data_IF_763784293070
#
_entry.id   IF_763784293070
#
_cell.length_a   1.000
_cell.length_b   1.000
_cell.length_c   1.000
_cell.angle_alpha   90.00
_cell.angle_beta   90.00
_cell.angle_gamma   90.00
#
_symmetry.space_group_name_H-M   'P 1'
#
loop_
_entity.id
_entity.type
_entity.pdbx_description
1 polymer ?
#
# COMPACT_ATOMS: atom_id res chain seq x y z
N UNK A 1 18.05 -22.33 -20.52
CA UNK A 1 16.77 -23.82 -19.60
C UNK A 1 17.35 -24.61 -19.70
N UNK A 2 18.52 -25.02 -18.64
CA UNK A 2 18.75 -26.80 -18.45
C UNK A 2 18.42 -26.43 -17.01
N UNK A 3 17.89 -27.56 -16.07
CA UNK A 3 18.00 -27.37 -14.82
C UNK A 3 16.50 -27.65 -13.94
N UNK A 4 16.28 -27.63 -13.02
CA UNK A 4 14.70 -27.65 -12.38
C UNK A 4 14.44 -26.22 -12.32
N UNK A 5 12.99 -26.07 -12.79
CA UNK A 5 11.98 -24.71 -13.16
C UNK A 5 10.93 -25.03 -12.34
N UNK A 6 10.74 -24.12 -11.47
CA UNK A 6 9.17 -23.98 -10.56
C UNK A 6 8.53 -22.46 -11.13
N UNK A 7 7.61 -22.56 -11.42
CA UNK A 7 6.53 -21.36 -12.03
C UNK A 7 5.34 -21.22 -11.30
N UNK A 8 4.70 -20.46 -10.54
CA UNK A 8 3.62 -20.22 -9.72
C UNK A 8 2.72 -19.36 -10.95
N UNK A 9 1.46 -19.72 -11.02
CA UNK A 9 0.49 -19.05 -11.59
C UNK A 9 -0.88 -19.38 -11.10
N UNK A 10 -1.47 -18.65 -11.42
CA UNK A 10 -3.31 -18.68 -11.39
C UNK A 10 -4.11 -18.23 -11.96
N UNK A 11 -5.52 -18.86 -11.51
CA UNK A 11 -6.36 -18.35 -12.55
C UNK A 11 -7.98 -17.96 -11.94
N UNK A 12 -7.95 -16.40 -12.01
CA UNK A 12 -9.08 -15.77 -10.79
C UNK A 12 -9.82 -15.57 -12.27
N UNK A 13 -11.26 -16.10 -12.12
CA UNK A 13 -12.34 -16.32 -12.66
C UNK A 13 -13.13 -14.93 -11.94
N UNK A 14 -13.69 -13.62 -13.05
CA UNK A 14 -14.51 -12.65 -11.98
C UNK A 14 -15.26 -12.58 -13.47
N UNK A 15 -16.36 -12.15 -12.86
CA UNK A 15 -17.64 -11.27 -13.73
C UNK A 15 -17.11 -9.60 -13.51
N UNK A 16 -16.58 -9.26 -12.89
CA UNK A 16 -16.54 -7.39 -12.68
C UNK A 16 -15.59 -7.34 -13.76
N UNK A 17 -16.07 -6.20 -14.89
CA UNK A 17 -14.91 -5.74 -16.14
C UNK A 17 -14.14 -4.81 -15.51
N UNK A 18 -13.80 -4.07 -14.21
CA UNK A 18 -12.94 -3.23 -13.67
C UNK A 18 -11.52 -3.62 -13.15
N UNK A 19 -12.15 -5.28 -13.12
CA UNK A 19 -10.34 -5.97 -12.94
C UNK A 19 -10.21 -6.02 -11.38
N UNK A 20 -11.03 -5.12 -10.54
CA UNK A 20 -10.19 -4.51 -9.27
C UNK A 20 -9.96 -5.87 -8.33
N UNK A 21 -11.12 -7.08 -7.80
CA UNK A 21 -10.59 -8.31 -7.65
C UNK A 21 -9.53 -8.83 -8.21
N UNK A 22 -9.40 -8.99 -9.37
CA UNK A 22 -8.05 -9.62 -10.05
C UNK A 22 -6.91 -8.94 -9.74
N UNK A 23 -6.79 -7.71 -10.13
CA UNK A 23 -5.58 -6.99 -10.00
C UNK A 23 -4.99 -7.37 -8.27
N UNK A 24 -6.03 -7.29 -7.09
CA UNK A 24 -5.87 -7.58 -5.95
C UNK A 24 -5.31 -8.85 -5.57
N UNK A 25 -5.98 -9.70 -6.24
CA UNK A 25 -5.63 -11.22 -6.01
C UNK A 25 -4.44 -11.29 -6.62
N UNK A 26 -4.07 -10.99 -7.75
CA UNK A 26 -2.72 -10.97 -8.61
C UNK A 26 -1.52 -10.59 -7.69
N UNK A 27 -1.74 -9.69 -7.09
CA UNK A 27 -0.67 -8.76 -5.96
C UNK A 27 -0.60 -9.82 -4.95
N UNK A 28 -1.93 -10.37 -4.02
CA UNK A 28 -2.00 -10.84 -2.99
C UNK A 28 -1.00 -12.51 -3.29
N UNK A 29 -1.33 -12.83 -4.51
CA UNK A 29 -0.10 -13.97 -4.68
C UNK A 29 1.19 -13.87 -5.24
N UNK A 30 1.71 -12.26 -5.14
CA UNK A 30 3.25 -12.45 -5.12
C UNK A 30 4.15 -11.39 -3.80
N UNK A 31 2.53 -11.85 -2.82
CA UNK A 31 2.99 -11.42 -1.13
C UNK A 31 3.02 -12.33 -0.55
N UNK A 32 4.25 -13.35 0.23
CA UNK A 32 4.57 -14.41 0.97
C UNK A 32 3.75 -13.74 2.41
N UNK A 33 3.08 -14.47 3.29
CA UNK A 33 2.49 -14.07 4.26
C UNK A 33 3.52 -14.80 5.52
N UNK A 34 4.02 -13.64 6.15
CA UNK A 34 4.64 -13.35 7.19
C UNK A 34 4.38 -13.74 8.38
N UNK A 35 4.67 -15.63 9.12
CA UNK A 35 4.13 -16.07 10.59
C UNK A 35 5.50 -15.97 11.31
N UNK A 36 5.29 -15.52 12.43
CA UNK A 36 6.01 -15.49 12.95
C UNK A 36 5.74 -16.12 14.94
N UNK A 37 6.40 -17.26 15.55
CA UNK A 37 6.55 -16.89 16.60
C UNK A 37 6.21 -16.09 17.96
N UNK A 38 5.02 -15.61 18.89
CA UNK A 38 5.06 -14.79 19.57
C UNK A 38 6.08 -15.49 20.82
N UNK A 39 7.07 -14.65 20.97
CA UNK A 39 7.86 -15.30 22.39
C UNK A 39 6.96 -14.62 23.47
N UNK A 40 7.33 -15.62 24.29
CA UNK A 40 6.56 -15.47 25.82
C UNK A 40 7.45 -13.78 26.40
N UNK A 41 7.07 -13.16 26.36
CA UNK A 41 7.64 -11.86 26.82
C UNK A 41 7.11 -11.37 27.98
N UNK A 42 7.31 -11.05 29.08
CA UNK A 42 6.69 -10.46 30.47
C UNK A 42 6.39 -9.11 30.03
N UNK A 43 6.41 -8.13 28.84
CA UNK A 43 6.70 -6.81 28.58
C UNK A 43 5.05 -6.34 28.34
N UNK A 44 5.08 -5.24 29.33
CA UNK A 44 3.42 -4.75 29.27
C UNK A 44 2.74 -4.10 27.84
N UNK A 45 3.30 -4.49 26.86
CA UNK A 45 3.18 -3.68 25.98
C UNK A 45 2.67 -4.76 24.61
N UNK A 46 0.82 -4.87 25.62
CA UNK A 46 -0.32 -5.77 24.60
C UNK A 46 -0.52 -5.01 23.36
N UNK A 47 -0.10 -5.45 22.50
CA UNK A 47 -1.10 -4.96 20.65
C UNK A 47 -2.46 -5.54 21.04
N UNK A 48 -3.77 -5.42 20.53
CA UNK A 48 -4.30 -6.14 19.99
C UNK A 48 -4.02 -7.12 19.37
N UNK A 49 -4.84 -8.63 19.72
CA UNK A 49 -4.69 -9.75 18.74
C UNK A 49 -4.95 -9.73 17.11
N UNK A 50 -5.67 -8.64 16.60
CA UNK A 50 -5.51 -8.29 15.40
C UNK A 50 -5.66 -6.66 15.47
N UNK A 51 -4.26 -6.13 15.04
CA UNK A 51 -4.33 -4.89 14.03
C UNK A 51 -4.08 -4.40 12.86
N UNK A 52 -4.82 -3.15 12.30
CA UNK A 52 -4.16 -3.16 11.17
C UNK A 52 -3.46 -1.24 11.10
N UNK A 53 -2.11 -1.72 10.71
CA UNK A 53 -1.36 -0.54 10.62
C UNK A 53 -1.79 0.76 9.17
N UNK A 54 -2.36 0.29 8.29
CA UNK A 54 -2.94 1.65 7.71
C UNK A 54 -4.36 1.10 7.19
N UNK A 55 -5.13 1.47 7.00
CA UNK A 55 -6.72 1.14 6.49
C UNK A 55 -6.97 2.77 5.50
N UNK A 56 -7.52 2.08 3.59
CA UNK A 56 -8.01 2.79 2.89
C UNK A 56 -9.13 2.56 2.34
N UNK A 57 -9.76 3.60 1.18
CA UNK A 57 -11.00 3.53 0.73
C UNK A 57 -10.79 4.03 -0.74
N UNK A 58 -11.19 3.29 -1.90
CA UNK A 58 -10.62 3.24 -3.19
C UNK A 58 -11.52 2.44 -4.06
N UNK A 59 -11.38 2.62 -5.49
CA UNK A 59 -11.60 1.94 -6.28
C UNK A 59 -10.53 1.06 -7.00
N UNK A 60 -9.46 1.63 -7.57
CA UNK A 60 -8.36 1.81 -8.54
C UNK A 60 -7.27 2.54 -7.99
N UNK A 61 -7.21 2.57 -6.80
CA UNK A 61 -5.28 2.82 -6.25
C UNK A 61 -5.35 1.83 -5.56
N UNK A 62 -3.66 1.51 -5.33
CA UNK A 62 -3.09 0.25 -4.39
C UNK A 62 -1.77 0.91 -3.88
N UNK A 63 -1.75 0.88 -2.71
CA UNK A 63 -1.02 0.94 -1.89
C UNK A 63 0.46 -0.14 -2.10
N UNK A 64 1.42 0.18 -2.97
CA UNK A 64 2.47 -0.74 -3.78
C UNK A 64 3.77 -0.46 -2.91
N UNK A 65 3.93 0.53 -2.08
CA UNK A 65 5.03 0.82 -1.15
C UNK A 65 5.03 1.06 0.26
N UNK A 66 5.25 0.89 1.09
CA UNK A 66 5.60 1.12 2.48
C UNK A 66 7.60 0.94 2.78
N UNK A 67 7.63 2.11 3.09
CA UNK A 67 9.38 1.91 3.79
C UNK A 67 9.28 3.28 4.95
N UNK A 68 10.64 2.93 5.28
CA UNK A 68 11.01 3.81 6.21
C UNK A 68 11.71 5.33 5.10
N UNK A 69 11.51 6.82 5.62
CA UNK A 69 12.42 7.24 4.83
C UNK A 69 13.69 7.58 5.31
N UNK A 70 14.39 8.06 4.19
CA UNK A 70 16.05 7.36 3.64
C UNK A 70 16.63 8.60 5.16
N UNK A 71 15.77 9.68 5.15
CA UNK A 71 16.36 10.35 6.63
C UNK A 71 16.08 10.08 8.28
N UNK A 72 14.71 8.40 7.82
CA UNK A 72 14.67 8.24 9.26
C UNK A 72 13.20 8.84 9.69
N UNK A 73 13.11 10.18 8.65
CA UNK A 73 11.98 10.90 9.61
C UNK A 73 10.32 10.28 9.05
N UNK A 74 9.82 9.69 9.29
CA UNK A 74 8.82 8.62 9.33
C UNK A 74 8.69 7.61 8.29
N UNK A 75 7.37 7.53 6.92
CA UNK A 75 7.43 6.34 6.16
C UNK A 75 7.22 6.93 5.19
N UNK A 76 7.45 6.25 3.67
CA UNK A 76 6.91 5.95 2.87
C UNK A 76 5.76 5.46 2.44
N UNK A 77 4.67 6.26 1.96
CA UNK A 77 3.45 5.57 1.37
C UNK A 77 3.96 5.63 -0.36
N UNK A 78 3.25 4.53 -0.96
CA UNK A 78 3.89 4.87 -2.79
C UNK A 78 2.16 4.14 -3.13
N UNK A 79 1.16 5.38 -3.61
CA UNK A 79 -0.01 4.41 -3.97
C UNK A 79 0.28 4.57 -5.85
N UNK A 80 -1.08 3.97 -6.69
CA UNK A 80 -0.41 4.01 -7.93
C UNK A 80 -1.98 3.50 -8.05
N UNK A 81 -2.50 4.42 -9.61
CA UNK A 81 -3.76 3.71 -9.84
C UNK A 81 -3.68 2.96 -10.99
N UNK A 82 -4.18 2.04 -11.08
CA UNK A 82 -3.92 1.13 -12.26
C UNK A 82 -5.33 0.29 -13.41
N UNK A 83 -6.04 1.59 -13.22
CA UNK A 83 -7.69 1.02 -14.29
C UNK A 83 -7.07 2.13 -15.25
N UNK A 84 -6.62 2.70 -15.15
CA UNK A 84 -6.51 4.12 -15.94
C UNK A 84 -7.78 4.97 -16.33
N UNK A 85 -8.36 5.01 -15.01
CA UNK A 85 -9.22 5.84 -14.28
C UNK A 85 -8.97 7.23 -13.65
N UNK A 86 -9.74 7.86 -13.48
CA UNK A 86 -9.59 8.96 -12.65
C UNK A 86 -10.51 8.18 -10.98
N UNK A 87 -9.41 8.34 -10.22
CA UNK A 87 -10.03 7.88 -8.89
C UNK A 87 -9.53 8.26 -7.45
N UNK A 88 -10.05 8.28 -6.53
CA UNK A 88 -9.77 9.38 -5.24
C UNK A 88 -9.78 8.52 -4.17
N UNK A 89 -8.26 8.58 -3.26
CA UNK A 89 -7.88 7.62 -1.97
C UNK A 89 -8.74 8.24 -0.92
N UNK A 90 -9.30 7.90 -0.09
CA UNK A 90 -9.61 8.47 1.29
C UNK A 90 -8.39 7.23 2.56
N UNK A 91 -7.48 7.73 3.14
CA UNK A 91 -7.29 7.31 4.18
C UNK A 91 -8.44 7.17 5.29
N UNK A 92 -8.50 6.12 5.94
CA UNK A 92 -9.72 5.57 6.95
C UNK A 92 -9.08 5.82 8.57
N UNK A 93 -7.99 5.37 8.99
CA UNK A 93 -6.99 5.31 10.02
C UNK A 93 -5.58 4.58 9.62
N UNK A 94 -4.85 5.31 10.43
CA UNK A 94 -3.59 4.40 10.55
C UNK A 94 -2.23 5.45 10.50
N UNK A 95 -2.49 6.71 10.05
CA UNK A 95 -1.61 8.02 9.31
C UNK A 95 -2.27 9.56 10.54
N UNK A 96 -1.18 9.81 10.92
CA UNK A 96 -1.46 11.24 11.62
C UNK A 96 -0.91 12.06 10.94
N UNK A 97 0.05 12.37 10.16
CA UNK A 97 0.17 13.47 9.58
C UNK A 97 0.51 12.72 7.60
N UNK A 98 0.53 13.49 7.07
CA UNK A 98 0.77 12.96 5.03
C UNK A 98 1.20 14.34 4.80
N UNK A 99 2.15 14.21 3.50
CA UNK A 99 2.53 15.13 3.02
C UNK A 99 3.23 14.79 1.59
N UNK A 100 2.84 15.25 0.42
CA UNK A 100 3.22 14.56 -1.37
C UNK A 100 4.78 14.83 -0.97
N UNK A 101 5.38 14.14 -1.62
CA UNK A 101 6.90 13.95 -1.93
C UNK A 101 7.12 13.28 -3.56
N UNK A 102 8.26 13.35 -4.15
CA UNK A 102 8.01 13.13 -5.16
C UNK A 102 9.10 11.38 -4.92
N UNK A 103 9.26 11.02 -6.28
CA UNK A 103 10.30 9.30 -5.97
C UNK A 103 11.42 9.48 -4.92
N UNK A 104 12.01 10.51 -4.87
CA UNK A 104 13.21 10.82 -4.50
C UNK A 104 12.58 11.11 -3.17
N UNK A 105 11.84 11.25 -2.44
CA UNK A 105 11.46 11.79 -1.22
C UNK A 105 11.36 13.45 -0.78
N UNK A 106 11.85 14.27 -1.94
CA UNK A 106 11.64 15.71 -1.65
C UNK A 106 10.13 16.09 -1.95
N UNK A 107 10.18 17.14 -1.03
CA UNK A 107 8.62 17.59 -0.61
C UNK A 107 7.94 18.22 -2.21
N UNK A 108 7.14 17.93 -2.24
CA UNK A 108 6.23 18.63 -3.47
C UNK A 108 5.09 19.15 -3.48
N UNK A 109 4.93 20.18 -3.60
CA UNK A 109 3.90 20.83 -3.19
C UNK A 109 2.62 20.88 -4.36
N UNK A 110 1.82 20.43 -3.70
CA UNK A 110 0.07 19.70 -4.41
C UNK A 110 -0.46 20.62 -3.59
N UNK A 111 -1.90 21.34 -4.39
CA UNK A 111 -3.08 21.83 -3.37
C UNK A 111 -3.47 20.71 -3.03
N UNK A 112 -4.59 20.87 -1.69
CA UNK A 112 -4.45 19.79 -0.85
C UNK A 112 -6.13 18.77 -1.28
N UNK A 113 -6.78 19.99 -2.06
CA UNK A 113 -7.81 19.25 -3.19
C UNK A 113 -7.46 17.78 -4.11
N UNK A 114 -6.13 18.73 -4.68
CA UNK A 114 -5.59 17.46 -5.31
C UNK A 114 -4.72 16.41 -5.41
N UNK A 115 -4.43 16.58 -3.78
CA UNK A 115 -3.51 15.13 -2.39
C UNK A 115 -4.07 13.80 -3.22
N UNK A 116 -5.51 13.76 -3.15
CA UNK A 116 -5.49 12.35 -2.93
C UNK A 116 -6.26 11.87 -3.94
N UNK A 117 -6.49 12.72 -4.96
CA UNK A 117 -7.12 12.46 -6.70
C UNK A 117 -6.28 11.75 -7.40
N UNK A 118 -6.49 10.83 -8.23
CA UNK A 118 -5.40 10.26 -9.06
C UNK A 118 -5.94 10.59 -10.08
N UNK A 119 -5.03 10.52 -11.20
CA UNK A 119 -5.10 10.44 -12.71
C UNK A 119 -4.73 9.12 -13.32
N UNK A 120 -5.42 8.84 -14.33
CA UNK A 120 -5.35 7.51 -15.27
C UNK A 120 -3.27 6.98 -14.99
N UNK A 121 -3.07 5.75 -14.72
CA UNK A 121 -2.00 5.72 -14.37
C UNK A 121 -0.97 6.32 -13.69
N UNK A 122 -1.72 6.90 -12.47
CA UNK A 122 -0.63 7.97 -11.65
C UNK A 122 -0.24 7.24 -10.77
N UNK A 123 0.89 7.69 -10.74
CA UNK A 123 1.83 7.37 -9.32
C UNK A 123 2.02 8.67 -8.52
N UNK A 124 1.78 8.19 -7.18
CA UNK A 124 1.92 9.65 -6.04
C UNK A 124 2.59 8.99 -4.94
N UNK A 125 3.86 9.22 -4.22
CA UNK A 125 4.20 9.24 -2.77
C UNK A 125 3.87 10.02 -1.70
N UNK A 126 3.79 9.87 -0.74
CA UNK A 126 3.64 10.65 0.55
C UNK A 126 4.19 9.96 1.34
N UNK A 127 5.35 11.11 2.53
CA UNK A 127 5.50 11.09 3.35
C UNK A 127 4.71 11.03 5.09
N UNK A 128 4.44 9.68 5.35
CA UNK A 128 3.67 9.42 6.48
C UNK A 128 4.43 9.72 7.64
N UNK A 129 3.29 9.87 8.60
CA UNK A 129 3.75 9.44 10.42
C UNK A 129 2.49 8.39 10.84
N UNK A 130 2.89 7.63 11.10
CA UNK A 130 1.80 6.79 11.38
C UNK A 130 1.09 6.29 12.56
N UNK A 131 -0.10 6.07 13.18
CA UNK A 131 -0.42 5.95 14.60
C UNK A 131 -0.12 4.24 14.63
N UNK A 132 0.94 4.22 15.68
CA UNK A 132 1.43 3.19 16.41
C UNK A 132 0.80 3.43 17.85
#
# INVERSE_FOLDING_TARGET
DKGIHEFTYSLFLHKDPSLEGTVKEAYDLNVDQLVCEKKEDNSLAILPDVTSFISYTTKGVLLDTIKLAEDNDGFILRFFEFQGGYDTLKINSGVTSLSSVNILEAKKQIKEEDMFVFSPFQIKSYRAKLKM
#
